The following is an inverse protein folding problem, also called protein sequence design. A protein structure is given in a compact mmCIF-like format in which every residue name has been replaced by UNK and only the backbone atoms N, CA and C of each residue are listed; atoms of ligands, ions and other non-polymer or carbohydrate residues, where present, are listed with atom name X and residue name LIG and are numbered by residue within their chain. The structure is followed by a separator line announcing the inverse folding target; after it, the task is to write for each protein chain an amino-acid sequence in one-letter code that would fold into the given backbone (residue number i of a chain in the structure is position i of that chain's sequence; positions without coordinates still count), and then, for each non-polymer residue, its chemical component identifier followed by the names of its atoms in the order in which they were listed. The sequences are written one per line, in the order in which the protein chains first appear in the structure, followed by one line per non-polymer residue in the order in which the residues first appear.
data_IF_828613155469
#
_entry.id   IF_828613155469
#
_cell.length_a   1.000
_cell.length_b   1.000
_cell.length_c   1.000
_cell.angle_alpha   90.00
_cell.angle_beta   90.00
_cell.angle_gamma   90.00
#
_symmetry.space_group_name_H-M   'P 1'
#
loop_
_entity.id
_entity.type
_entity.pdbx_description
1 polymer ?
#
# COMPACT_ATOMS: atom_id res chain seq x y z
N UNK A 1 -3.12 -34.12 -29.08
CA UNK A 1 -2.73 -32.46 -28.88
C UNK A 1 -3.88 -31.40 -28.82
N UNK A 2 -3.73 -31.22 -27.31
CA UNK A 2 -5.06 -30.28 -27.43
C UNK A 2 -4.42 -28.59 -27.95
N UNK A 3 -5.02 -28.07 -29.10
CA UNK A 3 -4.52 -26.65 -29.32
C UNK A 3 -5.32 -25.66 -28.39
N UNK A 4 -4.63 -25.60 -27.59
CA UNK A 4 -5.49 -24.24 -26.27
C UNK A 4 -6.02 -22.99 -27.25
N UNK A 5 -7.41 -22.86 -27.71
CA UNK A 5 -7.48 -22.34 -28.40
C UNK A 5 -7.49 -20.92 -27.50
N UNK A 6 -6.78 -20.22 -27.84
CA UNK A 6 -5.91 -18.33 -27.35
C UNK A 6 -7.70 -17.63 -27.14
N UNK A 7 -7.90 -17.74 -25.78
CA UNK A 7 -9.35 -16.97 -25.82
C UNK A 7 -9.42 -15.49 -26.20
N UNK A 8 -8.43 -14.87 -26.89
CA UNK A 8 -8.57 -13.53 -27.28
C UNK A 8 -7.80 -13.62 -28.85
N UNK A 9 -7.96 -13.24 -30.09
CA UNK A 9 -7.26 -13.38 -31.06
C UNK A 9 -6.51 -12.01 -31.03
N UNK A 10 -4.85 -11.89 -31.14
CA UNK A 10 -4.49 -11.08 -30.87
C UNK A 10 -3.74 -10.67 -29.35
N UNK A 11 -4.15 -10.99 -28.26
CA UNK A 11 -3.76 -10.92 -27.53
C UNK A 11 -1.58 -10.90 -26.98
N UNK A 12 -1.63 -12.09 -27.73
CA UNK A 12 0.22 -12.32 -27.87
C UNK A 12 0.64 -10.80 -28.72
N UNK A 13 0.12 -10.26 -29.25
CA UNK A 13 0.52 -9.35 -29.93
C UNK A 13 0.60 -7.44 -29.74
N UNK A 14 -0.94 -7.77 -29.13
CA UNK A 14 -1.07 -6.40 -27.75
C UNK A 14 -0.25 -6.16 -26.73
N UNK A 15 -0.11 -7.60 -26.05
CA UNK A 15 0.94 -7.94 -24.83
C UNK A 15 2.39 -7.62 -24.94
N UNK A 16 2.88 -8.27 -26.29
CA UNK A 16 3.88 -8.13 -26.94
C UNK A 16 4.13 -5.98 -27.49
N UNK A 17 3.58 -5.84 -27.90
CA UNK A 17 3.38 -4.45 -28.21
C UNK A 17 3.57 -3.16 -26.82
N UNK A 18 2.50 -3.46 -25.64
CA UNK A 18 2.44 -3.32 -24.48
C UNK A 18 3.98 -3.32 -23.87
N UNK A 19 4.43 -4.58 -23.78
CA UNK A 19 5.99 -4.74 -23.20
C UNK A 19 7.10 -4.05 -23.96
N UNK A 20 6.71 -4.10 -25.00
CA UNK A 20 7.95 -3.64 -25.98
C UNK A 20 8.16 -1.66 -25.48
N UNK A 21 6.46 -1.54 -25.50
CA UNK A 21 6.64 0.32 -25.01
C UNK A 21 7.13 0.63 -23.60
N UNK A 22 6.65 -0.34 -22.97
CA UNK A 22 6.59 -0.04 -21.67
C UNK A 22 8.37 -0.62 -21.39
N UNK A 23 9.11 -1.02 -22.01
CA UNK A 23 10.37 -1.73 -22.07
C UNK A 23 11.32 -0.58 -22.47
N UNK A 24 10.48 0.17 -23.77
CA UNK A 24 11.33 1.10 -24.35
C UNK A 24 11.40 2.35 -23.58
N UNK A 25 10.43 2.88 -22.98
CA UNK A 25 10.64 3.93 -21.61
C UNK A 25 11.13 3.68 -21.31
N UNK A 26 11.35 2.62 -20.43
CA UNK A 26 12.78 2.43 -19.10
C UNK A 26 13.82 1.91 -19.53
N UNK A 27 14.19 1.41 -20.60
CA UNK A 27 15.43 1.10 -21.28
C UNK A 27 15.99 2.19 -22.20
N UNK A 28 15.77 3.08 -22.69
CA UNK A 28 15.82 4.68 -23.33
C UNK A 28 16.75 4.85 -22.37
N UNK A 29 16.06 5.64 -21.16
CA UNK A 29 16.60 6.33 -20.19
C UNK A 29 18.41 5.48 -19.74
N UNK A 30 18.03 4.69 -19.11
CA UNK A 30 19.01 3.78 -18.68
C UNK A 30 20.22 3.26 -19.54
N UNK A 31 19.71 3.14 -20.74
CA UNK A 31 20.49 2.81 -21.91
C UNK A 31 21.60 4.19 -22.43
N UNK A 32 20.80 5.31 -22.18
CA UNK A 32 21.32 6.44 -22.48
C UNK A 32 22.23 6.94 -21.28
N UNK A 33 21.81 6.59 -20.19
CA UNK A 33 22.89 6.84 -19.54
C UNK A 33 24.01 5.91 -18.99
N UNK A 34 23.89 4.54 -19.80
CA UNK A 34 25.07 3.45 -19.33
C UNK A 34 26.31 4.00 -20.83
N UNK A 35 25.46 4.57 -22.08
CA UNK A 35 26.21 5.50 -23.09
C UNK A 35 27.20 6.50 -22.58
N UNK A 36 26.16 7.29 -22.30
CA UNK A 36 27.18 8.45 -21.16
C UNK A 36 28.07 8.59 -20.51
N UNK A 37 28.02 7.15 -19.57
CA UNK A 37 28.83 6.57 -18.78
C UNK A 37 29.99 5.79 -19.40
N UNK A 38 29.81 5.21 -20.26
CA UNK A 38 30.75 4.52 -21.40
C UNK A 38 31.74 5.45 -22.12
N UNK A 39 31.11 6.08 -22.34
CA UNK A 39 31.81 7.69 -23.00
C UNK A 39 32.92 8.66 -21.99
N UNK A 40 32.75 8.08 -20.85
CA UNK A 40 33.56 8.83 -20.10
C UNK A 40 34.69 8.01 -19.65
N UNK A 41 36.14 8.82 -19.73
CA UNK A 41 37.44 8.10 -19.64
C UNK A 41 37.49 7.39 -17.81
N UNK A 42 38.36 6.69 -17.69
CA UNK A 42 38.16 5.60 -16.45
C UNK A 42 38.44 6.95 -14.91
N UNK A 43 39.49 7.89 -15.42
CA UNK A 43 40.02 9.31 -14.77
C UNK A 43 38.80 9.58 -14.52
N UNK A 44 38.14 10.69 -15.45
CA UNK A 44 36.87 11.11 -15.33
C UNK A 44 35.50 10.72 -14.40
N UNK A 45 35.79 9.10 -14.79
CA UNK A 45 34.20 8.69 -13.80
C UNK A 45 34.74 8.50 -12.62
N UNK A 46 36.49 8.70 -12.00
CA UNK A 46 37.45 7.92 -11.13
C UNK A 46 37.06 9.78 -10.36
N UNK A 47 37.36 10.38 -10.73
CA UNK A 47 37.14 12.33 -10.59
C UNK A 47 35.54 12.57 -10.13
N UNK A 48 35.04 12.06 -11.11
CA UNK A 48 33.39 13.04 -10.75
C UNK A 48 32.91 11.63 -9.77
N UNK A 49 33.26 10.61 -9.23
CA UNK A 49 32.56 9.53 -8.00
C UNK A 49 33.35 9.84 -7.02
N UNK A 50 34.59 10.20 -7.10
CA UNK A 50 35.51 10.49 -5.41
C UNK A 50 35.87 11.78 -5.76
N UNK A 51 35.06 12.86 -6.23
CA UNK A 51 35.13 14.38 -5.99
C UNK A 51 34.85 14.99 -4.49
N UNK A 52 35.64 15.69 -3.91
CA UNK A 52 34.77 16.25 -2.52
C UNK A 52 33.50 16.16 -2.37
N UNK A 53 32.45 16.96 -3.03
CA UNK A 53 31.11 16.99 -3.45
C UNK A 53 30.49 15.61 -3.34
N UNK A 54 30.65 14.65 -4.19
CA UNK A 54 30.42 13.46 -4.19
C UNK A 54 30.28 12.61 -3.12
N UNK A 55 31.80 12.73 -2.34
CA UNK A 55 32.19 12.02 -1.27
C UNK A 55 31.24 12.62 0.03
N UNK A 56 31.18 13.73 -0.07
CA UNK A 56 30.02 14.85 1.11
C UNK A 56 28.88 14.47 0.88
N UNK A 57 28.18 14.20 -0.70
CA UNK A 57 26.74 13.85 -1.11
C UNK A 57 26.63 12.54 0.02
N UNK A 58 27.38 11.54 -0.27
CA UNK A 58 27.90 9.95 0.19
C UNK A 58 27.22 10.00 1.85
N UNK A 59 28.76 10.44 2.35
CA UNK A 59 28.39 10.88 3.78
C UNK A 59 26.95 11.00 4.33
N UNK A 60 26.46 12.26 3.95
CA UNK A 60 25.17 12.87 4.30
C UNK A 60 23.94 11.73 4.20
N UNK A 61 24.04 11.29 3.22
CA UNK A 61 22.92 10.36 2.33
C UNK A 61 22.98 9.29 3.82
N UNK A 62 24.32 8.42 3.50
CA UNK A 62 24.57 7.08 4.24
C UNK A 62 23.84 7.47 5.98
N UNK A 63 24.57 8.60 6.20
CA UNK A 63 24.50 8.54 7.88
C UNK A 63 23.10 8.92 8.47
N UNK A 64 22.66 9.77 7.09
CA UNK A 64 20.97 10.21 7.55
C UNK A 64 20.13 9.06 7.58
N UNK A 65 20.36 8.36 6.30
CA UNK A 65 19.77 7.13 6.06
C UNK A 65 19.70 6.19 7.33
N UNK A 66 21.41 5.84 7.61
CA UNK A 66 21.56 4.97 9.08
C UNK A 66 20.45 5.41 10.20
N UNK A 67 20.00 6.78 10.66
CA UNK A 67 19.81 7.14 11.78
C UNK A 67 18.39 7.14 11.36
N UNK A 68 17.26 7.39 10.56
CA UNK A 68 16.57 7.05 9.87
C UNK A 68 15.97 5.93 10.33
N UNK A 69 16.94 4.50 9.32
CA UNK A 69 16.46 3.75 10.30
C UNK A 69 16.23 3.08 11.19
N UNK A 70 17.17 3.59 11.85
CA UNK A 70 17.23 2.83 13.36
C UNK A 70 15.74 3.38 14.40
N UNK A 71 16.11 4.74 13.89
CA UNK A 71 14.76 5.47 14.58
C UNK A 71 13.32 5.19 13.84
N UNK A 72 13.04 4.52 13.01
CA UNK A 72 12.24 3.56 12.25
C UNK A 72 12.12 2.48 12.70
N UNK A 73 12.99 1.69 12.89
CA UNK A 73 13.18 -0.09 13.39
C UNK A 73 12.44 0.40 14.79
N UNK A 74 12.95 1.44 15.78
CA UNK A 74 12.20 1.42 16.89
C UNK A 74 10.57 1.78 16.93
N UNK A 75 10.73 2.95 16.02
CA UNK A 75 9.12 4.29 16.39
C UNK A 75 8.39 2.79 15.51
N UNK A 76 8.74 2.45 14.43
CA UNK A 76 7.98 1.28 13.59
C UNK A 76 7.57 0.31 14.14
N UNK A 77 8.81 -0.46 14.83
CA UNK A 77 8.30 -1.49 15.58
C UNK A 77 7.07 -1.34 17.17
N UNK A 78 7.29 -0.20 17.23
CA UNK A 78 6.16 0.34 18.43
C UNK A 78 5.40 0.67 18.19
N UNK A 79 4.75 1.43 17.45
CA UNK A 79 3.41 2.05 16.57
C UNK A 79 2.97 0.46 16.10
N UNK A 80 3.72 -0.10 15.43
CA UNK A 80 2.83 -1.98 15.00
C UNK A 80 2.27 -2.46 15.95
N UNK A 81 3.39 -2.17 17.43
CA UNK A 81 3.08 -3.29 18.44
C UNK A 81 1.75 -2.83 18.96
N UNK A 82 1.47 -1.02 19.33
CA UNK A 82 0.44 -0.71 19.75
C UNK A 82 -0.61 -1.11 19.18
N UNK A 83 -0.50 -1.18 17.87
CA UNK A 83 -1.71 -0.67 16.40
C UNK A 83 -2.27 -2.19 16.35
N UNK A 84 -1.47 -3.60 16.51
CA UNK A 84 -1.95 -4.60 16.91
C UNK A 84 -2.78 -5.31 18.16
N UNK A 85 -2.05 -4.56 19.12
CA UNK A 85 -1.70 -5.48 20.55
C UNK A 85 -3.38 -4.29 21.26
N UNK A 86 -2.95 -3.45 20.90
CA UNK A 86 -4.37 -2.34 21.90
C UNK A 86 -5.56 -2.19 20.97
N UNK A 87 -6.60 -2.15 21.87
CA UNK A 87 -7.72 -1.02 20.84
C UNK A 87 -8.50 -0.40 22.16
N UNK A 88 -8.05 0.90 21.12
CA UNK A 88 -8.50 2.17 21.64
C UNK A 88 -9.16 2.60 21.10
N UNK A 89 -10.10 4.29 20.85
CA UNK A 89 -10.87 4.91 20.56
C UNK A 89 -10.19 5.45 19.55
N UNK A 90 -9.00 5.74 19.07
CA UNK A 90 -8.32 7.20 18.33
C UNK A 90 -7.56 5.71 17.68
N UNK A 91 -7.56 4.57 17.57
CA UNK A 91 -6.70 3.60 16.70
C UNK A 91 -6.71 4.05 15.26
N UNK A 92 -8.14 4.59 14.69
CA UNK A 92 -7.86 4.57 13.25
C UNK A 92 -7.55 5.51 12.68
N UNK A 93 -7.68 6.75 14.03
CA UNK A 93 -6.90 8.25 13.56
C UNK A 93 -5.45 7.97 13.72
N UNK A 94 -4.43 7.35 14.23
CA UNK A 94 -3.17 6.96 14.26
C UNK A 94 -2.98 6.09 12.95
N UNK A 95 -3.74 4.84 12.83
CA UNK A 95 -3.24 4.37 11.61
C UNK A 95 -3.39 5.28 10.14
N UNK A 96 -4.29 5.97 9.66
CA UNK A 96 -4.58 7.03 8.96
C UNK A 96 -3.30 8.07 9.18
N UNK A 97 -2.62 8.62 10.34
CA UNK A 97 -1.62 9.33 10.57
C UNK A 97 -0.09 8.98 10.13
N UNK A 98 -0.57 7.83 10.29
CA UNK A 98 0.90 6.83 9.93
C UNK A 98 1.09 6.83 8.76
N UNK A 99 -0.16 6.54 7.67
CA UNK A 99 -0.37 5.98 6.14
C UNK A 99 -0.41 7.47 5.51
N UNK A 100 -0.72 8.84 6.25
CA UNK A 100 -0.55 10.08 5.67
C UNK A 100 0.62 10.26 5.16
N UNK A 101 1.64 10.15 4.89
CA UNK A 101 2.88 10.31 3.80
C UNK A 101 2.59 9.59 2.49
N UNK A 102 1.10 8.92 2.02
CA UNK A 102 1.37 8.13 0.94
C UNK A 102 0.00 8.65 0.45
N UNK A 103 -1.07 9.25 1.17
CA UNK A 103 -1.88 10.19 1.26
C UNK A 103 -1.73 11.51 0.42
N UNK A 104 -0.09 12.38 0.74
CA UNK A 104 -0.17 13.12 0.17
C UNK A 104 1.07 13.60 -1.16
N UNK A 105 0.68 14.43 -2.16
CA UNK A 105 1.58 14.52 -3.23
C UNK A 105 2.93 14.50 -2.33
N UNK A 106 4.33 14.32 -2.95
CA UNK A 106 5.66 14.11 -2.28
C UNK A 106 5.89 15.62 -2.20
N UNK A 107 5.94 16.33 -3.22
CA UNK A 107 5.93 18.26 -3.13
C UNK A 107 5.38 18.63 -2.00
N UNK A 108 4.07 18.06 -1.25
CA UNK A 108 3.10 18.82 -0.33
C UNK A 108 3.72 18.50 1.25
N UNK A 109 4.28 16.80 1.28
CA UNK A 109 4.80 16.75 2.12
C UNK A 109 6.11 17.16 2.59
N UNK A 110 7.31 17.42 1.61
CA UNK A 110 8.45 17.86 1.66
C UNK A 110 8.08 19.60 2.38
N UNK A 111 6.91 20.32 1.51
CA UNK A 111 7.05 21.57 2.27
C UNK A 111 6.05 21.65 3.82
N UNK A 112 5.43 20.74 3.90
CA UNK A 112 4.92 20.80 5.33
C UNK A 112 5.69 20.52 6.50
N UNK A 113 6.80 19.19 6.06
CA UNK A 113 7.78 19.47 6.52
C UNK A 113 8.79 20.46 6.96
N UNK A 114 9.35 21.21 5.98
CA UNK A 114 9.60 22.30 5.79
C UNK A 114 9.08 23.34 6.35
N UNK A 115 7.86 23.79 6.73
CA UNK A 115 6.98 24.90 6.97
C UNK A 115 6.98 24.19 8.66
N UNK A 116 6.71 22.69 9.16
CA UNK A 116 6.90 23.00 10.60
C UNK A 116 7.87 22.72 11.41
N UNK A 117 9.57 22.64 10.72
CA UNK A 117 10.44 22.33 11.28
C UNK A 117 10.99 24.06 11.09
N UNK A 118 10.47 24.87 10.27
CA UNK A 118 10.95 26.66 10.13
C UNK A 118 11.00 27.07 11.49
N UNK A 119 11.87 27.85 11.70
CA UNK A 119 12.60 28.64 12.76
C UNK A 119 11.02 29.36 13.61
N UNK A 120 10.25 29.78 12.70
CA UNK A 120 8.74 30.06 13.06
C UNK A 120 7.62 28.80 12.92
N UNK A 121 7.90 27.89 12.60
CA UNK A 121 7.18 26.64 12.64
C UNK A 121 6.67 25.89 14.27
N UNK A 122 5.91 25.30 13.94
CA UNK A 122 5.25 24.67 14.97
C UNK A 122 5.86 23.89 16.04
N UNK A 123 7.43 23.41 15.27
CA UNK A 123 8.10 22.58 15.86
C UNK A 123 9.02 23.37 16.47
N UNK A 124 9.73 23.72 15.04
CA UNK A 124 11.15 24.74 14.71
C UNK A 124 11.09 25.80 16.02
N UNK A 125 10.22 26.10 16.17
CA UNK A 125 10.46 27.02 17.33
C UNK A 125 10.95 26.78 18.49
N UNK A 126 10.85 25.88 18.90
CA UNK A 126 11.26 24.88 20.23
C UNK A 126 12.66 24.63 20.17
N UNK A 127 13.19 24.32 18.55
CA UNK A 127 14.21 23.41 18.72
C UNK A 127 15.59 24.93 18.53
N UNK A 128 14.96 25.60 17.88
CA UNK A 128 16.12 26.83 17.47
C UNK A 128 16.16 27.51 18.79
N UNK A 129 15.89 27.53 20.00
CA UNK A 129 16.60 27.95 20.85
C UNK A 129 17.41 27.30 21.42
N UNK A 130 17.68 25.64 21.20
CA UNK A 130 18.33 24.64 21.68
C UNK A 130 19.45 24.44 20.30
N UNK A 131 19.70 25.35 19.47
CA UNK A 131 20.95 25.54 18.33
C UNK A 131 20.88 24.50 17.19
N UNK A 132 19.57 24.03 17.22
CA UNK A 132 19.15 22.94 16.39
C UNK A 132 18.60 23.39 15.12
N UNK A 133 19.39 23.84 14.08
CA UNK A 133 18.76 23.98 12.99
C UNK A 133 18.41 22.99 11.68
N UNK A 134 17.07 22.51 11.83
CA UNK A 134 16.56 21.04 10.91
C UNK A 134 16.23 21.61 9.63
N UNK A 135 15.89 22.89 9.33
CA UNK A 135 15.86 23.46 8.02
C UNK A 135 17.31 22.90 7.34
N UNK A 136 17.04 22.62 5.63
CA UNK A 136 18.23 22.62 5.09
C UNK A 136 19.55 22.01 5.79
N UNK A 137 19.42 21.31 6.79
CA UNK A 137 20.73 21.23 7.68
C UNK A 137 20.27 19.08 7.71
N UNK A 138 21.52 18.36 7.69
CA UNK A 138 21.18 16.71 7.66
C UNK A 138 20.22 15.83 9.04
N UNK A 139 19.92 16.78 10.18
CA UNK A 139 19.07 16.58 10.54
C UNK A 139 17.55 16.10 10.11
N UNK A 140 17.02 17.75 9.53
CA UNK A 140 15.77 17.36 8.44
C UNK A 140 15.96 16.63 7.30
N UNK A 141 16.94 16.09 6.81
CA UNK A 141 17.06 15.21 5.90
C UNK A 141 16.78 13.84 6.55
N UNK A 142 17.34 13.46 7.75
CA UNK A 142 17.05 11.87 8.59
C UNK A 142 15.74 12.34 9.03
N UNK A 143 14.88 13.14 9.15
CA UNK A 143 13.58 13.27 9.88
C UNK A 143 12.43 13.12 8.00
N UNK A 144 12.90 13.83 7.41
CA UNK A 144 12.49 13.46 6.19
C UNK A 144 12.33 12.12 5.64
N UNK A 145 13.35 11.63 5.62
CA UNK A 145 14.01 10.15 5.65
C UNK A 145 12.55 9.27 6.56
N UNK A 146 12.72 9.38 8.00
CA UNK A 146 11.87 9.07 8.62
C UNK A 146 10.43 8.57 8.54
N UNK A 147 10.05 10.45 8.28
CA UNK A 147 8.73 10.24 7.85
C UNK A 147 7.93 9.82 6.78
N UNK A 148 8.54 9.43 5.92
CA UNK A 148 8.57 8.60 4.22
C UNK A 148 8.59 7.03 4.68
N UNK A 149 9.54 6.36 5.78
CA UNK A 149 9.85 5.31 5.17
C UNK A 149 9.32 4.27 6.49
N UNK A 150 8.54 5.46 7.45
CA UNK A 150 7.94 4.71 8.80
C UNK A 150 6.84 3.73 8.38
N UNK A 151 5.59 4.26 7.61
CA UNK A 151 4.31 3.38 7.43
C UNK A 151 4.79 2.37 6.76
N UNK A 152 6.27 2.02 6.11
CA UNK A 152 6.32 1.28 5.33
C UNK A 152 7.02 -0.28 6.54
N UNK A 153 7.46 0.32 7.62
CA UNK A 153 8.25 -0.72 8.17
C UNK A 153 6.81 -1.09 9.55
N UNK A 154 5.99 -0.25 9.79
CA UNK A 154 4.45 -0.72 10.51
C UNK A 154 4.08 -1.74 9.62
N UNK A 155 3.68 -1.24 8.07
CA UNK A 155 2.78 -2.41 7.80
C UNK A 155 3.93 -3.29 7.68
N UNK A 156 4.86 -3.99 7.36
CA UNK A 156 5.45 -5.11 7.57
C UNK A 156 5.39 -5.75 8.57
N UNK A 157 5.25 -5.21 10.04
CA UNK A 157 5.61 -5.81 11.25
C UNK A 157 4.20 -5.73 12.32
N UNK A 158 3.27 -5.07 11.30
CA UNK A 158 2.04 -4.83 12.14
C UNK A 158 1.11 -6.71 11.77
N UNK A 159 1.09 -7.05 10.59
CA UNK A 159 0.71 -8.14 10.06
C UNK A 159 1.31 -9.84 10.80
N UNK A 160 2.56 -9.24 10.64
CA UNK A 160 3.27 -10.26 12.14
C UNK A 160 2.70 -10.34 13.42
N UNK A 161 2.88 -9.17 14.04
CA UNK A 161 2.59 -9.36 15.82
C UNK A 161 0.84 -9.69 15.27
N UNK A 162 0.08 -9.50 14.76
CA UNK A 162 -1.28 -10.11 14.57
C UNK A 162 -1.03 -11.76 14.50
N UNK A 163 -0.31 -12.13 13.40
CA UNK A 163 -0.16 -13.54 13.01
C UNK A 163 0.39 -14.16 14.33
N UNK A 164 1.05 -13.84 15.25
CA UNK A 164 1.61 -14.11 16.29
C UNK A 164 0.47 -14.78 17.79
N UNK A 165 0.52 -15.97 16.85
CA UNK A 165 -0.29 -16.59 18.31
C UNK A 165 -0.41 -16.23 20.00
N UNK A 166 -1.06 -16.05 20.72
CA UNK A 166 -0.89 -15.66 21.72
C UNK A 166 -0.75 -17.01 22.58
N UNK A 167 -1.06 -18.31 22.13
CA UNK A 167 -0.67 -19.40 22.47
C UNK A 167 1.05 -19.52 23.37
N UNK A 168 1.87 -18.82 22.11
CA UNK A 168 3.17 -19.20 22.33
C UNK A 168 3.97 -18.23 23.33
N UNK A 169 3.32 -17.05 23.64
CA UNK A 169 3.34 -16.60 24.97
C UNK A 169 2.64 -16.63 26.22
N UNK A 170 1.52 -17.20 26.20
CA UNK A 170 1.60 -18.27 27.21
C UNK A 170 2.05 -19.57 27.75
N UNK A 171 2.39 -20.22 26.65
CA UNK A 171 3.24 -21.08 26.93
C UNK A 171 4.40 -20.70 27.20
N UNK A 172 5.32 -19.54 27.08
CA UNK A 172 6.39 -18.79 27.98
C UNK A 172 6.28 -18.59 28.94
N UNK A 173 5.05 -17.66 29.01
CA UNK A 173 5.15 -17.45 30.41
C UNK A 173 4.46 -18.59 31.50
N UNK A 174 4.28 -19.68 31.11
CA UNK A 174 4.00 -20.72 31.89
C UNK A 174 5.71 -21.50 31.75
N UNK A 175 6.34 -21.73 31.39
CA UNK A 175 8.06 -21.81 31.62
C UNK A 175 8.69 -20.88 32.98
N UNK A 176 7.89 -19.91 33.11
CA UNK A 176 8.58 -19.10 34.05
C UNK A 176 9.04 -17.77 33.12
N UNK A 177 9.14 -17.56 31.99
CA UNK A 177 10.05 -16.53 31.50
C UNK A 177 8.97 -15.03 31.52
N UNK A 178 10.20 -13.85 31.86
CA UNK A 178 10.08 -13.01 32.27
C UNK A 178 9.30 -12.33 30.92
N UNK A 179 8.58 -11.13 30.97
CA UNK A 179 7.62 -10.03 29.98
C UNK A 179 9.29 -9.54 28.80
N UNK A 180 10.20 -9.31 29.70
CA UNK A 180 11.63 -8.88 28.41
C UNK A 180 12.26 -10.05 28.02
N UNK A 181 12.15 -11.43 28.60
CA UNK A 181 12.65 -12.34 27.80
C UNK A 181 11.61 -12.98 26.77
N UNK A 182 10.24 -13.04 27.25
CA UNK A 182 9.81 -13.30 26.16
C UNK A 182 9.52 -11.95 24.43
N UNK A 183 9.87 -11.36 25.10
CA UNK A 183 9.68 -9.95 24.01
C UNK A 183 11.50 -9.94 23.70
N UNK A 184 12.09 -9.98 24.14
CA UNK A 184 13.87 -10.43 23.23
C UNK A 184 14.10 -11.65 22.82
N UNK A 185 13.64 -12.95 22.74
CA UNK A 185 14.08 -14.67 22.73
C UNK A 185 12.94 -14.79 21.93
N UNK A 186 11.52 -14.52 22.14
CA UNK A 186 10.72 -15.25 21.31
C UNK A 186 9.76 -14.34 20.23
N UNK A 187 9.80 -12.88 20.69
CA UNK A 187 9.12 -11.91 19.79
C UNK A 187 10.29 -11.92 18.87
N UNK A 188 11.29 -10.70 19.29
CA UNK A 188 12.03 -10.36 18.41
C UNK A 188 12.62 -11.24 17.71
N UNK A 189 12.94 -12.63 17.57
CA UNK A 189 13.42 -12.97 16.56
C UNK A 189 12.43 -13.47 15.44
N UNK A 190 11.39 -13.25 15.87
CA UNK A 190 9.93 -13.82 15.14
C UNK A 190 9.60 -12.19 13.93
N UNK A 191 9.96 -11.32 14.47
CA UNK A 191 9.64 -9.81 13.97
C UNK A 191 10.82 -9.24 13.31
N UNK A 192 12.04 -9.93 13.36
CA UNK A 192 13.40 -9.46 13.02
C UNK A 192 13.15 -9.84 11.43
N UNK A 193 12.84 -10.54 10.91
CA UNK A 193 12.56 -10.88 9.04
C UNK A 193 11.85 -9.68 8.69
N UNK A 194 10.65 -9.32 9.23
CA UNK A 194 9.87 -8.67 9.11
C UNK A 194 9.84 -6.92 9.25
N UNK A 195 10.88 -6.97 10.16
CA UNK A 195 11.77 -5.53 10.72
C UNK A 195 12.70 -4.98 9.72
N UNK A 196 13.52 -6.10 9.23
CA UNK A 196 14.66 -6.34 7.66
C UNK A 196 14.23 -5.87 6.83
N UNK A 197 12.66 -6.40 6.63
CA UNK A 197 12.12 -6.30 5.05
C UNK A 197 11.39 -4.64 4.93
N UNK A 198 10.75 -4.42 6.31
CA UNK A 198 10.63 -2.60 6.41
C UNK A 198 11.37 -1.80 6.32
N UNK A 199 12.75 -2.19 6.84
CA UNK A 199 13.94 -0.80 6.85
C UNK A 199 14.63 -1.13 5.64
N UNK A 200 14.53 -2.13 4.58
CA UNK A 200 15.43 -2.43 3.74
C UNK A 200 14.30 -2.90 2.37
N UNK A 201 13.59 -2.55 1.61
CA UNK A 201 12.07 -3.68 0.78
C UNK A 201 12.88 -4.26 -0.34
N UNK A 202 14.35 -4.47 -0.33
CA UNK A 202 14.54 -5.64 -1.01
C UNK A 202 15.81 -6.45 -0.23
N UNK A 203 15.80 -6.34 0.89
CA UNK A 203 15.83 -7.79 1.54
C UNK A 203 15.47 -8.70 2.07
N UNK A 204 14.83 -9.79 1.23
CA UNK A 204 14.83 -10.88 1.16
C UNK A 204 15.16 -11.94 2.27
N UNK A 205 14.64 -11.94 3.16
CA UNK A 205 14.80 -13.00 4.32
C UNK A 205 14.64 -13.89 3.89
N UNK A 206 15.94 -15.24 4.01
CA UNK A 206 15.92 -16.42 3.51
C UNK A 206 14.60 -17.20 4.66
N UNK A 207 13.65 -17.66 3.82
CA UNK A 207 12.34 -18.74 4.53
C UNK A 207 13.33 -19.45 5.75
N UNK A 208 13.32 -19.20 6.74
CA UNK A 208 13.37 -19.82 8.01
C UNK A 208 12.11 -20.66 7.79
N UNK A 209 12.68 -22.20 7.85
CA UNK A 209 11.62 -23.34 7.85
C UNK A 209 11.04 -23.16 8.92
N UNK A 210 10.27 -22.69 9.45
CA UNK A 210 8.39 -22.65 9.98
C UNK A 210 8.18 -23.62 9.97
N UNK A 211 8.40 -24.51 10.98
CA UNK A 211 8.21 -26.28 10.76
C UNK A 211 6.73 -25.99 10.97
N UNK A 212 5.76 -25.63 10.18
CA UNK A 212 4.26 -26.14 9.88
C UNK A 212 4.35 -27.89 10.51
N UNK A 213 4.07 -27.83 11.54
CA UNK A 213 3.34 -28.72 12.08
C UNK A 213 1.68 -29.05 11.74
N UNK A 214 1.51 -28.81 10.33
CA UNK A 214 -0.42 -29.21 10.25
C UNK A 214 -0.40 -29.93 11.05
N UNK A 215 -1.00 -29.94 11.90
CA UNK A 215 -2.48 -30.95 12.57
C UNK A 215 -3.68 -30.42 11.54
N UNK A 216 -3.47 -31.09 10.47
CA UNK A 216 -5.19 -31.28 10.36
C UNK A 216 -5.58 -31.96 11.31
N UNK A 217 -6.68 -30.90 11.71
CA UNK A 217 -7.45 -31.08 12.38
C UNK A 217 -8.84 -31.59 11.66
N UNK A 218 -9.24 -32.64 11.40
CA UNK A 218 -10.57 -33.14 10.66
C UNK A 218 -11.68 -32.89 10.99
N UNK A 219 -12.20 -31.61 10.84
CA UNK A 219 -13.66 -31.37 10.71
C UNK A 219 -14.15 -32.52 10.47
N UNK A 220 -14.91 -33.41 12.02
CA UNK A 220 -15.81 -33.98 11.95
C UNK A 220 -17.06 -33.73 10.61
N UNK A 221 -17.67 -34.50 10.01
CA UNK A 221 -18.69 -33.72 9.19
C UNK A 221 -20.27 -33.53 10.38
N UNK A 222 -20.11 -32.18 10.12
CA UNK A 222 -21.73 -31.57 10.46
C UNK A 222 -22.75 -32.81 9.96
N UNK A 223 -22.99 -33.53 10.76
CA UNK A 223 -24.24 -34.67 10.84
C UNK A 223 -25.47 -34.08 11.16
N UNK A 224 -25.81 -33.21 10.24
CA UNK A 224 -27.30 -32.71 9.92
C UNK A 224 -28.37 -33.62 10.53
N UNK A 225 -28.87 -33.28 11.34
CA UNK A 225 -29.72 -33.82 12.45
C UNK A 225 -31.76 -33.60 12.28
N UNK A 226 -31.35 -33.06 11.05
CA UNK A 226 -33.19 -32.33 10.80
C UNK A 226 -33.68 -32.87 9.58
N UNK A 227 -32.65 -34.02 8.98
CA UNK A 227 -33.78 -34.74 7.86
C UNK A 227 -34.87 -36.38 8.82
N UNK A 228 -36.04 -35.46 9.17
CA UNK A 228 -37.56 -36.18 9.19
C UNK A 228 -37.72 -37.14 8.44
N UNK A 229 -37.57 -38.72 8.01
CA UNK A 229 -38.28 -39.11 7.35
C UNK A 229 -40.08 -38.94 7.71
N UNK A 230 -40.58 -37.88 6.24
CA UNK A 230 -41.88 -38.40 6.30
C UNK A 230 -42.23 -39.38 5.19
N UNK A 231 -42.60 -39.96 4.31
CA UNK A 231 -43.76 -40.65 3.69
C UNK A 231 -43.41 -40.89 2.54
N UNK A 232 -43.49 -42.42 2.68
CA UNK A 232 -43.63 -42.97 1.71
C UNK A 232 -45.10 -43.37 2.25
N UNK A 233 -45.83 -43.47 1.01
CA UNK A 233 -47.13 -44.11 0.08
C UNK A 233 -48.37 -43.08 -0.09
N UNK A 234 -48.13 -43.52 -1.94
CA UNK A 234 -49.15 -43.25 -2.49
C UNK A 234 -48.13 -43.74 -4.00
N UNK A 235 -48.69 -44.84 -4.59
CA UNK A 235 -49.90 -45.76 -5.23
C UNK A 235 -50.17 -44.63 -6.21
N UNK A 236 -49.88 -45.38 -7.41
CA UNK A 236 -50.91 -45.59 -8.78
C UNK A 236 -51.29 -44.49 -9.48
N UNK A 237 -50.60 -44.57 -10.94
CA UNK A 237 -51.79 -43.78 -11.91
C UNK A 237 -51.48 -42.70 -12.76
N UNK A 238 -50.95 -43.20 -14.38
CA UNK A 238 -51.42 -42.46 -15.47
C UNK A 238 -50.57 -41.35 -15.80
N UNK A 239 -49.50 -42.12 -16.99
CA UNK A 239 -49.34 -41.36 -17.70
C UNK A 239 -50.18 -41.07 -18.72
N UNK A 240 -50.50 -39.95 -19.52
CA UNK A 240 -51.00 -39.14 -20.58
C UNK A 240 -50.35 -38.31 -21.21
N UNK A 241 -49.88 -38.43 -22.83
CA UNK A 241 -49.40 -37.64 -23.11
C UNK A 241 -50.75 -37.19 -23.83
N UNK A 242 -50.47 -35.34 -24.45
CA UNK A 242 -50.73 -34.64 -25.60
C UNK A 242 -50.62 -33.55 -25.22
N UNK A 243 -50.32 -32.64 -26.49
CA UNK A 243 -50.32 -30.96 -26.37
C UNK A 243 -51.47 -30.36 -27.17
N UNK A 244 -51.51 -29.36 -27.08
CA UNK A 244 -52.09 -27.88 -28.07
C UNK A 244 -51.92 -27.15 -28.28
N UNK A 245 -51.55 -26.19 -28.90
CA UNK A 245 -51.02 -25.15 -29.36
C UNK A 245 -52.38 -23.90 -29.03
N UNK A 246 -51.57 -22.69 -28.47
CA UNK A 246 -52.03 -21.39 -29.07
C UNK A 246 -52.22 -20.10 -28.14
N UNK A 247 -51.24 -19.55 -27.88
CA UNK A 247 -51.52 -17.88 -28.65
C UNK A 247 -53.00 -17.37 -28.45
N UNK A 248 -52.40 -16.07 -27.86
CA UNK A 248 -52.11 -14.99 -28.17
C UNK A 248 -52.57 -13.71 -26.78
N UNK A 249 -51.34 -12.67 -26.89
CA UNK A 249 -51.90 -11.09 -26.78
C UNK A 249 -51.77 -10.90 -24.91
N UNK A 250 -50.59 -10.10 -24.60
CA UNK A 250 -51.72 -8.87 -23.47
C UNK A 250 -49.96 -8.17 -23.62
N UNK A 251 -49.28 -7.91 -24.43
CA UNK A 251 -48.16 -6.71 -24.26
C UNK A 251 -48.73 -5.23 -24.07
N UNK A 252 -48.36 -4.57 -22.86
CA UNK A 252 -48.13 -3.46 -22.37
C UNK A 252 -47.35 -2.92 -21.72
N UNK A 253 -46.61 -1.33 -21.39
CA UNK A 253 -47.07 -0.43 -22.10
C UNK A 253 -46.01 0.46 -22.42
N UNK A 254 -45.91 0.69 -23.85
CA UNK A 254 -45.18 2.35 -23.70
C UNK A 254 -45.21 3.12 -23.27
N UNK A 255 -43.85 4.38 -23.46
CA UNK A 255 -43.70 5.19 -22.79
C UNK A 255 -42.85 5.68 -23.48
N UNK A 256 -43.40 7.05 -24.61
CA UNK A 256 -42.84 7.73 -25.65
C UNK A 256 -43.47 8.76 -25.08
N UNK A 257 -42.59 10.18 -24.91
CA UNK A 257 -42.97 11.74 -24.86
C UNK A 257 -41.79 12.34 -24.29
N UNK A 258 -41.50 12.90 -24.94
CA UNK A 258 -42.07 14.39 -26.86
C UNK A 258 -40.74 15.48 -26.53
N UNK A 259 -39.98 15.31 -27.24
CA UNK A 259 -38.76 16.84 -27.93
C UNK A 259 -39.57 17.67 -28.02
N UNK A 260 -39.41 18.73 -27.69
CA UNK A 260 -39.51 20.44 -28.10
C UNK A 260 -40.16 21.44 -27.22
N UNK A 261 -39.09 22.31 -26.56
CA UNK A 261 -38.59 23.46 -27.30
C UNK A 261 -39.52 24.17 -27.09
N UNK A 262 -39.52 25.19 -25.95
CA UNK A 262 -39.25 26.73 -26.08
C UNK A 262 -39.14 27.84 -25.06
N UNK A 263 -38.16 28.20 -24.87
CA UNK A 263 -37.72 30.30 -24.55
C UNK A 263 -38.46 30.46 -23.66
N UNK A 264 -37.15 31.72 -23.14
CA UNK A 264 -37.10 32.83 -22.31
C UNK A 264 -37.04 32.60 -20.95
N UNK A 265 -35.98 33.27 -20.43
CA UNK A 265 -36.89 35.25 -20.10
C UNK A 265 -35.21 36.12 -20.30
N UNK A 266 -35.82 36.57 -21.17
CA UNK A 266 -35.19 38.15 -21.38
C UNK A 266 -35.47 39.59 -20.36
N UNK A 267 -34.52 39.80 -19.44
CA UNK A 267 -35.21 41.05 -19.03
C UNK A 267 -33.70 41.68 -18.20
N UNK A 268 -33.52 42.90 -19.27
CA UNK A 268 -32.74 43.70 -19.48
C UNK A 268 -31.78 44.19 -20.25
N UNK A 269 -32.85 44.93 -20.75
CA UNK A 269 -32.42 46.36 -21.85
C UNK A 269 -32.30 47.86 -21.15
N UNK A 270 -31.19 47.78 -21.41
CA UNK A 270 -30.82 49.78 -21.04
C UNK A 270 -28.87 49.95 -21.35
N UNK A 271 -29.01 50.68 -22.67
CA UNK A 271 -27.85 50.89 -23.73
C UNK A 271 -27.34 51.56 -22.90
N UNK A 272 -26.42 52.65 -23.55
CA UNK A 272 -24.95 51.99 -23.73
C UNK A 272 -24.10 53.66 -23.55
N UNK A 273 -22.66 53.26 -23.23
CA UNK A 273 -21.57 54.23 -23.21
C UNK A 273 -20.40 54.33 -23.18
N UNK A 274 -19.77 54.72 -24.44
CA UNK A 274 -18.18 54.75 -25.22
C UNK A 274 -17.23 54.71 -24.44
N UNK A 275 -16.18 54.33 -24.90
CA UNK A 275 -14.81 55.24 -24.94
C UNK A 275 -13.40 54.11 -24.19
N UNK A 276 -12.96 53.62 -25.28
CA UNK A 276 -11.29 54.48 -25.94
C UNK A 276 -10.83 55.02 -24.78
N UNK A 277 -9.32 54.33 -25.08
CA UNK A 277 -8.03 54.77 -24.61
C UNK A 277 -7.84 54.14 -23.06
N UNK A 278 -6.18 53.66 -22.60
CA UNK A 278 -5.24 53.94 -23.37
C UNK A 278 -4.38 52.87 -22.89
#
# INVERSE_FOLDING_TARGET
MMRARRLLPGFSLTMGMTLAYLGLIVLLPLGAMLVKAAGMSLEGFIAATTGPRALAAYQVTLVSAAEAVIFNGLAGLLFAWVLARYQFAGRNLLDALIDLPFAMPTAVAGLALAAAFAPNGWVGQHLEPLGFKVVHAQPGIAIAMAFTSLPFVVRSVQPVIEELETETEEAARTLGASEMQIFLKVILPTLAPSLLAGMSPGLRPLPGRVRRHHLHRRQPPVRDRDRRPADLHQAGGIRIRLGHRHRHRGAGLRLRHHAADQRHPGLAAALPGKGVRR
#
